data_IF_897097950738
#
_entry.id   IF_897097950738
#
_cell.length_a   1.000
_cell.length_b   1.000
_cell.length_c   1.000
_cell.angle_alpha   90.00
_cell.angle_beta   90.00
_cell.angle_gamma   90.00
#
_symmetry.space_group_name_H-M   'P 1'
#
loop_
_entity.id
_entity.type
_entity.pdbx_description
1 polymer ?
#
# COMPACT_ATOMS: atom_id res chain seq x y z
N UNK A 1 20.17 -0.01 5.24
CA UNK A 1 21.43 0.83 5.29
C UNK A 1 20.94 2.40 6.26
N UNK A 2 19.84 2.86 5.98
CA UNK A 2 19.66 4.21 6.79
C UNK A 2 19.69 3.78 7.89
N UNK A 3 19.05 2.59 8.63
CA UNK A 3 18.69 2.48 10.21
C UNK A 3 20.12 2.75 10.95
N UNK A 4 21.41 1.46 10.02
CA UNK A 4 22.64 1.76 10.44
C UNK A 4 23.39 2.55 10.79
N UNK A 5 22.97 3.46 9.33
CA UNK A 5 24.15 5.17 9.47
C UNK A 5 23.28 6.02 10.50
N UNK A 6 21.97 6.22 10.68
CA UNK A 6 21.20 6.66 12.08
C UNK A 6 22.18 6.71 13.04
N UNK A 7 21.81 5.14 13.35
CA UNK A 7 22.46 4.34 14.69
C UNK A 7 23.78 5.14 14.66
N UNK A 8 24.38 5.01 13.96
CA UNK A 8 26.31 4.79 13.63
C UNK A 8 26.07 5.98 14.47
N UNK A 9 25.19 7.28 13.71
CA UNK A 9 25.67 8.68 13.71
C UNK A 9 24.73 9.36 14.94
N UNK A 10 24.64 8.52 16.16
CA UNK A 10 23.91 8.64 17.14
C UNK A 10 22.85 8.84 17.61
N UNK A 11 21.59 8.64 16.24
CA UNK A 11 20.08 8.35 16.64
C UNK A 11 19.69 7.92 17.70
N UNK A 12 18.78 8.38 18.65
CA UNK A 12 17.78 7.73 19.56
C UNK A 12 17.05 7.01 19.16
N UNK A 13 16.55 7.24 18.34
CA UNK A 13 15.16 6.00 18.02
C UNK A 13 15.14 6.22 15.88
N UNK A 14 14.30 5.06 16.18
CA UNK A 14 14.62 5.57 14.41
C UNK A 14 12.99 4.62 13.69
N UNK A 15 12.16 5.91 13.12
CA UNK A 15 10.77 5.55 12.49
C UNK A 15 10.65 5.29 11.07
N UNK A 16 9.95 4.34 10.98
CA UNK A 16 9.85 3.86 9.13
C UNK A 16 8.66 3.53 8.79
N UNK A 17 8.12 3.77 7.79
CA UNK A 17 6.62 3.61 6.76
C UNK A 17 6.78 2.27 6.48
N UNK A 18 5.94 1.96 7.09
CA UNK A 18 5.08 0.55 6.10
C UNK A 18 3.77 0.86 5.98
N UNK A 19 2.63 -0.46 5.07
CA UNK A 19 1.78 -0.21 4.79
C UNK A 19 1.24 -1.37 5.47
N UNK A 20 -0.53 -1.40 5.36
CA UNK A 20 -1.15 -2.25 5.84
C UNK A 20 -1.16 -3.56 5.07
N UNK A 21 -0.87 -3.40 3.33
CA UNK A 21 -0.04 -4.68 2.68
C UNK A 21 0.88 -5.45 3.15
N UNK A 22 1.23 -5.19 4.16
CA UNK A 22 2.25 -6.17 4.83
C UNK A 22 1.95 -7.08 5.99
N UNK A 23 0.60 -6.51 6.24
CA UNK A 23 -0.05 -7.64 7.21
C UNK A 23 -0.22 -8.94 6.65
N UNK A 24 -0.85 -9.21 5.41
CA UNK A 24 -0.69 -10.69 4.77
C UNK A 24 -0.56 -10.15 3.25
N UNK A 25 0.64 -10.55 3.00
CA UNK A 25 1.07 -10.13 2.00
C UNK A 25 0.88 -11.02 0.56
N UNK A 26 0.05 -10.36 -0.58
CA UNK A 26 0.10 -11.16 -1.98
C UNK A 26 0.54 -10.23 -2.96
N UNK A 27 1.52 -9.72 -2.70
CA UNK A 27 2.23 -9.23 -3.91
C UNK A 27 3.27 -8.40 -3.37
N UNK A 28 4.55 -8.09 -4.43
CA UNK A 28 5.80 -7.88 -3.93
C UNK A 28 6.02 -6.81 -3.51
N UNK A 29 5.02 -5.93 -3.59
CA UNK A 29 5.18 -4.71 -2.56
C UNK A 29 5.29 -4.83 -1.36
N UNK A 30 3.76 -5.37 -0.85
CA UNK A 30 3.62 -6.01 0.59
C UNK A 30 4.61 -6.89 1.31
N UNK A 31 5.18 -8.13 0.50
CA UNK A 31 5.65 -9.07 0.71
C UNK A 31 7.37 -8.27 0.88
N UNK A 32 7.69 -7.42 0.18
CA UNK A 32 9.22 -6.55 0.76
C UNK A 32 8.61 -5.33 2.10
N UNK A 33 7.62 -4.95 2.16
CA UNK A 33 7.66 -4.15 3.28
C UNK A 33 7.19 -4.94 4.67
N UNK A 34 6.71 -6.55 4.64
CA UNK A 34 6.83 -7.54 5.35
C UNK A 34 8.37 -7.77 5.91
N UNK A 35 9.09 -7.91 4.60
CA UNK A 35 10.65 -8.51 5.03
C UNK A 35 11.17 -6.87 5.77
N UNK A 36 10.92 -5.85 5.23
CA UNK A 36 11.66 -4.31 5.90
C UNK A 36 11.47 -4.51 7.20
N UNK A 37 9.95 -5.09 7.89
CA UNK A 37 9.84 -5.13 9.08
C UNK A 37 10.60 -5.92 9.85
N UNK A 38 10.32 -7.25 9.23
CA UNK A 38 11.84 -8.29 10.13
C UNK A 38 12.78 -7.90 10.61
N UNK A 39 13.53 -7.24 9.12
CA UNK A 39 14.59 -6.80 9.48
C UNK A 39 15.00 -5.95 10.53
N UNK A 40 13.74 -4.88 10.73
CA UNK A 40 13.80 -3.66 11.87
C UNK A 40 13.20 -4.10 13.02
N UNK A 41 12.66 -5.34 13.32
CA UNK A 41 12.41 -6.34 14.54
C UNK A 41 14.08 -6.98 15.28
N UNK A 42 14.68 -7.36 14.21
CA UNK A 42 16.45 -7.27 14.26
C UNK A 42 17.16 -6.38 15.18
N UNK A 43 16.91 -5.54 14.20
CA UNK A 43 17.64 -4.06 14.62
C UNK A 43 17.41 -3.37 15.65
N UNK A 44 15.82 -3.80 16.21
CA UNK A 44 15.54 -2.93 17.56
C UNK A 44 16.10 -3.25 18.61
N UNK A 45 16.64 -4.36 18.57
CA UNK A 45 18.02 -4.88 19.85
C UNK A 45 18.91 -3.76 19.96
N UNK A 46 18.95 -3.17 19.23
CA UNK A 46 19.97 -2.48 18.97
C UNK A 46 19.87 -0.84 19.29
N UNK A 47 18.55 -0.44 18.85
CA UNK A 47 18.32 1.10 18.88
C UNK A 47 16.81 0.97 18.87
N UNK A 48 15.76 1.49 19.20
CA UNK A 48 14.40 1.93 19.44
C UNK A 48 14.09 2.01 17.94
N UNK A 49 12.56 1.27 17.71
CA UNK A 49 12.50 1.56 16.31
C UNK A 49 10.64 1.69 16.61
N UNK A 50 10.29 2.55 16.25
CA UNK A 50 8.64 2.55 16.18
C UNK A 50 8.23 2.26 14.46
N UNK A 51 7.26 2.02 13.81
CA UNK A 51 6.64 2.06 12.64
C UNK A 51 5.29 2.45 12.42
N UNK A 52 4.61 2.56 11.24
CA UNK A 52 3.31 2.87 10.79
C UNK A 52 2.52 2.22 9.73
N UNK A 53 2.00 1.50 9.51
CA UNK A 53 1.33 0.65 8.82
C UNK A 53 0.04 1.62 8.11
N UNK A 54 0.47 2.30 6.99
CA UNK A 54 -0.93 3.11 6.56
C UNK A 54 -2.29 2.31 5.96
N UNK A 55 -3.26 3.16 5.43
CA UNK A 55 -4.14 3.01 4.43
C UNK A 55 -3.51 3.69 3.30
N UNK A 56 -4.42 3.43 2.26
CA UNK A 56 -4.11 4.16 0.75
C UNK A 56 -4.03 5.73 1.66
N UNK A 57 -3.10 6.52 1.05
CA UNK A 57 -3.38 8.26 1.62
C UNK A 57 -3.59 8.96 0.28
N UNK A 58 -4.91 9.41 0.40
CA UNK A 58 -6.13 9.61 -1.18
C UNK A 58 -4.91 11.27 -1.47
N UNK A 59 -4.95 11.02 -3.56
CA UNK A 59 -4.19 11.55 -4.29
C UNK A 59 -2.75 11.67 -4.20
N UNK A 60 -2.44 10.83 -3.58
CA UNK A 60 -0.42 11.11 -3.36
C UNK A 60 -0.36 10.64 -4.88
N UNK A 61 1.03 10.99 -5.20
CA UNK A 61 1.92 10.68 -6.68
C UNK A 61 1.82 9.61 -6.77
N UNK A 62 1.65 8.79 -8.17
CA UNK A 62 1.15 7.73 -8.69
C UNK A 62 -0.17 6.86 -7.56
N UNK A 63 -0.58 7.77 -7.31
CA UNK A 63 -1.89 6.63 -7.05
C UNK A 63 -3.10 6.96 -7.87
N UNK A 64 -4.10 5.70 -8.09
CA UNK A 64 -5.06 6.01 -8.53
C UNK A 64 -6.23 7.24 -9.11
N UNK A 65 -6.52 7.73 -7.51
CA UNK A 65 -6.92 8.82 -7.46
C UNK A 65 -6.35 10.39 -8.08
N UNK A 66 -4.63 9.86 -7.70
CA UNK A 66 -4.01 11.24 -8.60
C UNK A 66 -4.13 11.22 -10.05
N UNK A 67 -4.10 9.82 -11.04
CA UNK A 67 -5.13 9.65 -11.89
C UNK A 67 -6.11 10.20 -12.12
N UNK A 68 -6.73 10.28 -11.41
CA UNK A 68 -8.18 11.30 -11.89
C UNK A 68 -8.01 12.69 -11.96
N UNK A 69 -7.31 13.00 -11.55
CA UNK A 69 -6.75 14.57 -11.56
C UNK A 69 -6.06 14.82 -12.71
N UNK A 70 -5.41 13.77 -12.93
CA UNK A 70 -4.96 13.76 -14.54
C UNK A 70 -5.57 13.76 -15.61
N UNK A 71 -6.23 12.94 -15.51
CA UNK A 71 -7.48 12.18 -16.59
C UNK A 71 -8.09 13.32 -16.60
N UNK A 72 -8.88 14.40 -15.18
CA UNK A 72 -9.57 15.06 -15.34
C UNK A 72 -9.67 16.45 -16.35
N UNK A 73 -7.87 16.80 -15.87
CA UNK A 73 -7.26 17.53 -16.45
C UNK A 73 -7.02 17.59 -18.30
N UNK A 74 -6.56 16.95 -18.82
CA UNK A 74 -6.59 15.99 -19.81
C UNK A 74 -7.64 15.77 -21.13
N UNK A 75 -9.48 16.02 -19.97
CA UNK A 75 -10.11 15.48 -20.68
C UNK A 75 -10.52 14.19 -21.31
N UNK A 76 -9.62 13.19 -20.61
CA UNK A 76 -9.57 11.56 -20.89
C UNK A 76 -10.73 11.00 -19.72
N UNK A 77 -11.17 9.91 -20.16
CA UNK A 77 -12.45 9.17 -19.48
C UNK A 77 -11.83 8.45 -18.57
N UNK A 78 -12.46 8.30 -17.42
CA UNK A 78 -11.99 7.70 -16.30
C UNK A 78 -12.28 6.24 -16.20
N UNK A 79 -11.22 5.67 -15.67
CA UNK A 79 -11.10 3.97 -15.62
C UNK A 79 -10.61 3.52 -14.18
N UNK A 80 -11.44 2.56 -13.66
CA UNK A 80 -11.26 1.86 -12.41
C UNK A 80 -11.84 0.67 -12.18
N UNK A 81 -11.22 -0.32 -10.90
CA UNK A 81 -11.84 -1.51 -10.74
C UNK A 81 -13.31 -0.77 -9.95
N UNK A 82 -14.06 -1.72 -9.96
CA UNK A 82 -15.57 -1.61 -9.55
C UNK A 82 -15.77 -2.86 -8.02
N UNK A 83 -14.99 -3.77 -8.11
CA UNK A 83 -14.88 -4.51 -6.79
C UNK A 83 -13.86 -4.86 -5.98
N UNK A 84 -12.82 -3.82 -6.18
CA UNK A 84 -11.85 -3.41 -5.08
C UNK A 84 -11.99 -2.33 -4.30
N UNK A 85 -11.97 -2.65 -2.67
CA UNK A 85 -12.64 -1.59 -1.67
C UNK A 85 -11.17 -1.39 -1.06
N UNK A 86 -10.91 -0.18 -0.79
CA UNK A 86 -9.67 0.52 -0.04
C UNK A 86 -10.38 1.14 1.47
N UNK A 87 -9.10 1.55 1.98
CA UNK A 87 -9.48 2.61 3.33
C UNK A 87 -8.62 3.98 2.52
N UNK A 88 -8.83 4.93 3.01
CA UNK A 88 -8.15 5.88 2.03
C UNK A 88 -7.90 7.03 3.87
N UNK A 89 -7.12 7.57 4.18
CA UNK A 89 -6.66 8.38 4.72
C UNK A 89 -5.92 9.97 4.21
N UNK A 90 -6.20 10.76 4.36
CA UNK A 90 -5.73 11.89 4.23
C UNK A 90 -4.45 12.41 4.18
N UNK A 91 -3.39 13.25 3.01
CA UNK A 91 -2.27 13.48 3.43
C UNK A 91 -1.71 14.16 4.85
N UNK A 92 -2.75 14.80 5.54
CA UNK A 92 -2.92 15.41 7.00
C UNK A 92 -2.45 14.17 8.01
N UNK A 93 -4.12 13.46 7.84
CA UNK A 93 -3.96 12.29 8.95
C UNK A 93 -2.89 10.73 8.87
N UNK A 94 -2.58 10.89 7.32
CA UNK A 94 -1.07 9.97 7.42
C UNK A 94 -0.06 10.36 7.72
N UNK A 95 0.77 11.92 8.00
CA UNK A 95 1.20 12.78 8.19
C UNK A 95 1.36 12.96 9.84
N UNK A 96 0.16 12.81 10.44
CA UNK A 96 -0.15 13.00 11.86
C UNK A 96 -0.35 11.17 12.58
N UNK A 97 0.00 10.25 11.81
CA UNK A 97 -0.05 8.90 11.56
C UNK A 97 1.67 8.69 12.21
N UNK A 98 1.97 9.40 11.21
CA UNK A 98 3.87 9.43 11.56
C UNK A 98 4.65 10.00 12.57
N UNK A 99 4.31 11.00 13.21
CA UNK A 99 4.39 11.75 14.05
C UNK A 99 4.16 11.34 15.30
N UNK A 100 2.75 10.80 15.29
CA UNK A 100 2.65 10.28 16.83
C UNK A 100 3.52 8.75 16.92
N UNK A 101 3.69 8.06 15.90
CA UNK A 101 4.41 6.77 16.05
C UNK A 101 5.81 7.20 16.00
N UNK A 102 6.75 7.89 15.35
CA UNK A 102 7.59 8.68 15.62
C UNK A 102 8.15 9.16 17.21
N UNK A 103 7.10 10.03 17.71
CA UNK A 103 7.26 10.46 18.99
C UNK A 103 6.96 9.65 20.43
N UNK A 104 5.23 8.89 20.47
CA UNK A 104 5.15 8.52 21.66
C UNK A 104 5.12 6.80 20.97
N UNK A 105 5.45 6.18 20.16
CA UNK A 105 5.25 4.67 19.74
C UNK A 105 6.74 4.23 20.62
N UNK A 106 6.55 3.50 21.28
CA UNK A 106 7.48 2.73 22.02
C UNK A 106 8.46 1.72 21.02
N UNK A 107 9.28 0.61 21.33
CA UNK A 107 10.45 0.17 20.68
C UNK A 107 9.18 -0.96 19.93
N UNK A 108 9.41 -1.44 18.41
CA UNK A 108 8.78 -2.40 18.08
C UNK A 108 7.14 -2.47 18.09
N UNK A 109 6.65 -0.90 18.24
CA UNK A 109 5.53 -0.71 17.85
C UNK A 109 5.13 -0.41 16.18
N UNK A 110 4.20 -0.76 15.90
CA UNK A 110 3.51 -0.43 14.63
C UNK A 110 2.02 0.00 14.71
N UNK A 111 2.32 1.37 14.09
CA UNK A 111 0.86 2.29 14.44
C UNK A 111 0.13 2.15 13.32
N UNK A 112 -1.31 2.01 13.41
CA UNK A 112 -2.69 1.68 12.85
C UNK A 112 -3.43 2.56 12.79
N UNK A 113 -4.13 3.31 11.61
CA UNK A 113 -5.73 3.99 12.12
C UNK A 113 -6.44 2.94 12.34
N UNK A 114 -7.27 3.57 13.53
CA UNK A 114 -8.44 2.31 13.77
C UNK A 114 -9.53 2.54 12.85
N UNK A 115 -10.28 1.35 11.99
CA UNK A 115 -11.57 1.24 11.62
C UNK A 115 -12.54 1.57 12.57
N UNK A 116 -13.00 3.17 12.07
CA UNK A 116 -14.00 3.79 12.69
C UNK A 116 -15.30 4.29 11.85
N UNK A 117 -16.29 4.44 11.60
CA UNK A 117 -16.95 4.97 11.06
C UNK A 117 -16.93 6.11 10.35
N UNK A 118 -15.61 6.69 10.32
CA UNK A 118 -15.44 8.08 9.39
C UNK A 118 -14.43 6.73 8.02
N UNK A 119 -13.90 5.98 9.17
CA UNK A 119 -12.93 5.41 7.46
C UNK A 119 -13.78 4.19 6.80
N UNK A 120 -14.30 4.76 5.93
CA UNK A 120 -14.85 3.58 5.42
C UNK A 120 -14.58 3.25 4.04
N UNK A 121 -14.85 2.15 4.04
CA UNK A 121 -14.16 0.97 2.95
C UNK A 121 -15.04 1.42 1.66
N UNK A 122 -14.57 1.82 0.64
CA UNK A 122 -14.94 2.85 -0.78
C UNK A 122 -14.26 1.65 -1.98
N UNK A 123 -14.93 1.65 -2.75
CA UNK A 123 -14.53 1.39 -4.38
C UNK A 123 -13.80 2.53 -5.15
N UNK A 124 -12.79 2.48 -6.04
CA UNK A 124 -12.31 2.93 -6.97
C UNK A 124 -13.67 3.94 -7.91
N UNK A 125 -14.30 3.00 -8.25
CA UNK A 125 -15.39 3.55 -9.06
C UNK A 125 -16.79 4.32 -8.30
N UNK A 126 -16.74 4.06 -6.73
CA UNK A 126 -17.22 4.84 -6.20
C UNK A 126 -17.21 6.71 -5.93
N UNK A 127 -15.35 6.56 -5.44
CA UNK A 127 -14.70 7.48 -5.53
C UNK A 127 -14.96 8.66 -6.89
N UNK A 128 -14.84 7.72 -7.96
CA UNK A 128 -15.07 8.39 -9.21
C UNK A 128 -16.07 8.76 -9.58
N UNK A 129 -17.63 8.74 -9.39
CA UNK A 129 -18.28 9.16 -9.44
C UNK A 129 -18.75 10.05 -8.25
N UNK A 130 -18.36 9.94 -7.21
CA UNK A 130 -18.22 11.41 -6.55
C UNK A 130 -17.32 12.11 -6.77
N UNK A 131 -15.93 11.81 -7.45
CA UNK A 131 -15.15 13.13 -7.57
C UNK A 131 -15.66 13.64 -8.66
N UNK A 132 -16.55 13.26 -9.80
CA UNK A 132 -16.72 13.50 -11.17
C UNK A 132 -18.20 14.59 -10.76
N UNK A 133 -19.12 14.35 -10.12
CA UNK A 133 -20.22 14.88 -9.64
C UNK A 133 -19.64 16.43 -8.39
N UNK A 134 -18.57 16.05 -8.02
CA UNK A 134 -18.61 17.12 -7.48
C UNK A 134 -17.22 18.18 -8.60
N UNK A 135 -17.09 17.94 -9.49
CA UNK A 135 -16.62 18.59 -10.86
C UNK A 135 -17.61 19.08 -11.64
N UNK A 136 -19.13 18.73 -11.48
CA UNK A 136 -20.05 19.22 -11.78
C UNK A 136 -20.39 18.48 -13.27
N UNK A 137 -20.04 16.82 -13.11
CA UNK A 137 -20.14 15.83 -14.64
C UNK A 137 -20.95 15.03 -13.72
N UNK A 138 -21.90 14.47 -14.27
CA UNK A 138 -22.63 13.35 -14.57
C UNK A 138 -21.76 12.00 -14.96
N UNK A 139 -21.17 11.05 -14.21
CA UNK A 139 -20.54 9.66 -14.77
C UNK A 139 -21.57 9.12 -15.80
N UNK A 140 -20.71 8.68 -17.06
CA UNK A 140 -21.54 8.25 -18.30
C UNK A 140 -20.67 6.89 -17.93
N UNK A 141 -21.14 5.68 -17.82
CA UNK A 141 -20.68 4.03 -17.74
C UNK A 141 -20.75 3.59 -18.79
N UNK A 142 -19.46 3.05 -19.68
CA UNK A 142 -19.07 3.12 -20.54
C UNK A 142 -19.12 1.09 -21.01
N UNK A 143 -19.31 0.47 -21.84
CA UNK A 143 -19.00 -0.62 -21.72
C UNK A 143 -17.91 -1.06 -22.44
N UNK A 144 -16.81 -0.03 -22.61
CA UNK A 144 -15.49 -0.79 -22.66
C UNK A 144 -14.69 0.39 -22.89
N UNK A 145 -13.53 0.44 -22.68
CA UNK A 145 -12.62 1.48 -22.58
C UNK A 145 -12.93 2.28 -23.76
N UNK A 146 -12.66 1.56 -25.62
CA UNK A 146 -12.80 2.17 -26.27
C UNK A 146 -14.36 2.69 -26.38
N UNK A 147 -14.89 2.46 -26.46
CA UNK A 147 -16.44 3.27 -26.17
C UNK A 147 -16.18 4.38 -25.52
N UNK A 148 -15.64 4.52 -24.53
CA UNK A 148 -15.63 5.65 -23.32
C UNK A 148 -14.35 6.68 -23.74
N UNK A 149 -13.15 5.99 -24.79
CA UNK A 149 -12.49 7.02 -25.67
C UNK A 149 -12.99 7.37 -26.44
N UNK A 150 -13.85 6.87 -27.16
CA UNK A 150 -14.64 7.34 -29.17
C UNK A 150 -15.61 8.47 -28.30
N UNK A 151 -16.09 8.65 -27.41
CA UNK A 151 -17.54 8.97 -27.13
C UNK A 151 -16.76 10.28 -25.76
N UNK A 152 -15.49 10.42 -25.66
CA UNK A 152 -15.16 11.46 -24.66
C UNK A 152 -15.37 13.08 -24.95
N UNK A 153 -15.75 13.04 -26.22
CA UNK A 153 -15.44 14.88 -26.80
C UNK A 153 -17.16 14.76 -26.64
N UNK A 154 -18.01 14.09 -27.06
CA UNK A 154 -19.21 13.85 -27.22
C UNK A 154 -20.37 14.34 -25.60
N UNK A 155 -19.71 13.51 -24.60
CA UNK A 155 -20.32 13.25 -23.50
C UNK A 155 -19.81 14.21 -22.70
N UNK A 156 -18.43 14.93 -22.69
CA UNK A 156 -18.04 15.73 -21.60
C UNK A 156 -18.45 17.78 -22.08
N UNK A 157 -19.04 17.66 -23.47
CA UNK A 157 -19.84 18.77 -23.70
C UNK A 157 -21.36 18.78 -23.69
N UNK A 158 -21.77 17.59 -22.98
CA UNK A 158 -22.95 17.30 -22.38
C UNK A 158 -23.39 17.25 -21.26
N UNK A 159 -22.21 17.52 -20.29
CA UNK A 159 -21.81 17.52 -19.06
C UNK A 159 -21.64 16.05 -18.19
N UNK A 160 -21.62 15.32 -19.36
CA UNK A 160 -20.87 13.96 -19.24
C UNK A 160 -19.93 13.99 -19.02
N UNK A 161 -19.36 12.57 -18.10
CA UNK A 161 -18.02 12.17 -18.26
C UNK A 161 -17.92 10.32 -18.44
N UNK A 162 -17.37 9.89 -19.38
CA UNK A 162 -17.06 8.94 -20.17
C UNK A 162 -16.35 8.34 -18.47
N UNK A 163 -16.87 6.81 -18.31
CA UNK A 163 -16.57 6.18 -17.43
C UNK A 163 -16.40 4.14 -17.52
N UNK A 164 -14.92 3.88 -17.42
CA UNK A 164 -15.43 2.27 -17.79
C UNK A 164 -15.11 1.97 -16.10
N UNK A 165 -15.81 1.11 -16.10
CA UNK A 165 -15.37 0.12 -14.43
C UNK A 165 -15.84 -1.20 -14.70
N UNK A 166 -14.34 -2.14 -14.61
CA UNK A 166 -14.72 -3.15 -14.57
C UNK A 166 -14.04 -4.01 -13.20
N UNK A 167 -14.31 -5.39 -13.43
CA UNK A 167 -14.42 -6.38 -12.37
C UNK A 167 -12.26 -6.04 -12.65
N UNK A 168 -11.66 -6.56 -11.62
CA UNK A 168 -10.13 -6.59 -11.17
C UNK A 168 -9.78 -7.80 -11.34
N UNK A 169 -8.58 -8.21 -12.24
CA UNK A 169 -7.99 -9.27 -12.74
C UNK A 169 -6.68 -9.23 -12.57
N UNK A 170 -6.19 -8.08 -11.73
CA UNK A 170 -4.91 -8.00 -11.38
C UNK A 170 -3.61 -8.97 -10.67
N UNK A 171 -2.89 -9.40 -11.06
CA UNK A 171 -1.52 -9.96 -9.63
C UNK A 171 -1.78 -9.05 -8.07
N UNK A 172 -2.07 -9.80 -7.88
CA UNK A 172 -1.73 -9.73 -5.73
C UNK A 172 -2.47 -8.23 -5.79
N UNK A 173 -3.91 -8.84 -5.84
CA UNK A 173 -5.21 -7.71 -5.67
C UNK A 173 -6.19 -8.42 -4.99
N UNK A 174 -6.36 -7.50 -3.71
CA UNK A 174 -7.46 -8.30 -2.44
C UNK A 174 -8.20 -7.70 -2.64
N UNK A 175 -9.79 -7.92 -2.26
CA UNK A 175 -10.81 -7.15 -2.42
C UNK A 175 -10.68 -5.92 -1.11
N UNK A 176 -10.44 -6.10 -0.03
CA UNK A 176 -9.46 -5.13 0.60
C UNK A 176 -8.34 -5.46 1.40
N UNK A 177 -7.44 -4.60 2.18
CA UNK A 177 -6.67 -4.52 3.12
C UNK A 177 -6.76 -4.63 4.57
N UNK A 178 -5.80 -5.44 5.12
CA UNK A 178 -5.91 -5.82 6.70
C UNK A 178 -4.96 -4.79 7.44
N UNK A 179 -5.21 -3.80 8.18
CA UNK A 179 -3.37 -3.39 9.10
C UNK A 179 -2.73 -4.49 9.97
N UNK A 180 -3.58 -5.70 10.43
CA UNK A 180 -3.03 -6.43 11.57
C UNK A 180 -3.36 -7.91 10.99
N UNK A 181 -2.92 -8.70 11.96
CA UNK A 181 -3.19 -10.49 11.25
C UNK A 181 -3.35 -10.88 12.99
N UNK A 182 -4.32 -11.79 12.58
CA UNK A 182 -5.08 -12.60 13.93
C UNK A 182 -3.59 -13.32 14.66
N UNK A 183 -2.59 -12.88 14.98
CA UNK A 183 -1.39 -13.49 15.34
C UNK A 183 -0.93 -11.82 16.58
N UNK A 184 -1.05 -10.87 16.04
CA UNK A 184 -0.16 -9.47 16.52
C UNK A 184 -1.00 -9.28 17.48
N UNK A 185 -0.14 -9.02 18.73
CA UNK A 185 -0.72 -8.27 20.06
C UNK A 185 -1.22 -6.87 19.51
N UNK A 186 -2.24 -6.59 19.97
CA UNK A 186 -2.85 -5.44 19.75
C UNK A 186 -3.37 -4.78 21.14
N UNK A 187 -2.69 -3.15 21.12
CA UNK A 187 -3.71 -2.55 21.96
C UNK A 187 -4.40 -1.16 21.38
N UNK A 188 -5.67 -1.69 21.76
CA UNK A 188 -6.53 -0.59 20.98
C UNK A 188 -7.51 0.45 21.92
N UNK A 189 -6.81 0.38 22.96
CA UNK A 189 -7.26 1.36 24.20
C UNK A 189 -6.08 2.77 24.40
N UNK A 190 -5.08 2.74 23.98
CA UNK A 190 -4.02 3.83 24.19
C UNK A 190 -4.69 5.41 23.72
N UNK A 191 -4.79 5.05 22.36
CA UNK A 191 -5.57 6.24 21.67
C UNK A 191 -6.87 5.96 20.78
N UNK A 192 -7.51 7.38 21.00
CA UNK A 192 -8.98 6.89 20.46
C UNK A 192 -8.98 6.27 18.54
N UNK A 193 -8.36 7.27 18.21
CA UNK A 193 -8.29 6.66 16.44
C UNK A 193 -7.37 6.49 15.99
N UNK A 194 -6.22 5.95 16.72
CA UNK A 194 -4.69 4.50 16.77
C UNK A 194 -4.62 3.64 17.16
N UNK A 195 -4.59 2.90 16.46
CA UNK A 195 -4.36 0.93 17.48
C UNK A 195 -2.74 0.95 17.59
N UNK A 196 -2.02 0.23 17.95
CA UNK A 196 -0.91 0.15 18.20
C UNK A 196 -0.09 -1.53 18.19
N UNK A 197 0.60 -1.84 17.42
CA UNK A 197 0.78 -3.60 17.32
C UNK A 197 2.23 -3.54 18.57
N UNK A 198 1.73 -4.55 19.10
CA UNK A 198 3.36 -4.46 20.18
C UNK A 198 3.74 -5.76 19.75
N UNK A 199 5.14 -5.90 18.45
CA UNK A 199 5.86 -6.58 18.83
C UNK A 199 6.76 -7.13 19.47
N UNK A 200 6.95 -8.40 19.66
CA UNK A 200 8.10 -9.15 20.24
C UNK A 200 9.63 -9.45 19.29
N UNK A 201 10.48 -9.47 19.28
CA UNK A 201 11.98 -9.63 18.56
C UNK A 201 12.13 -10.73 18.03
N UNK A 202 10.96 -11.29 17.40
CA UNK A 202 10.82 -12.65 16.85
C UNK A 202 11.25 -12.84 15.23
N UNK A 203 12.39 -13.29 14.90
CA UNK A 203 12.92 -13.46 13.77
C UNK A 203 14.05 -14.51 13.86
N UNK A 204 13.88 -14.86 12.58
CA UNK A 204 14.85 -15.66 12.30
C UNK A 204 16.37 -15.45 11.37
N UNK A 205 17.55 -15.14 12.41
CA UNK A 205 18.67 -14.26 11.42
C UNK A 205 18.93 -14.85 10.49
N UNK A 206 19.18 -16.30 10.52
CA UNK A 206 20.24 -16.85 9.06
C UNK A 206 19.17 -16.58 7.96
N UNK A 207 17.65 -17.18 8.46
CA UNK A 207 17.19 -16.43 6.80
C UNK A 207 17.12 -15.15 6.10
N UNK A 208 17.32 -14.23 7.55
CA UNK A 208 17.27 -12.65 6.72
C UNK A 208 18.85 -12.68 6.66
N UNK A 209 19.88 -13.34 6.80
CA UNK A 209 21.06 -12.82 6.05
C UNK A 209 21.30 -13.94 4.65
N UNK A 210 20.80 -14.87 4.86
CA UNK A 210 20.63 -15.61 3.31
C UNK A 210 20.06 -15.04 2.10
N UNK A 211 18.43 -14.38 2.65
CA UNK A 211 18.18 -13.13 1.75
C UNK A 211 18.67 -11.93 1.49
N UNK A 212 19.37 -11.55 2.34
CA UNK A 212 19.89 -10.31 1.90
C UNK A 212 21.49 -10.62 0.34
N UNK A 213 22.26 -12.10 1.45
CA UNK A 213 23.18 -12.62 0.26
C UNK A 213 22.50 -13.05 -1.20
N UNK A 214 20.98 -13.65 -1.49
CA UNK A 214 20.89 -13.86 -2.16
C UNK A 214 20.38 -12.66 -3.15
N UNK A 215 19.92 -11.25 -2.54
CA UNK A 215 20.11 -10.28 -3.01
C UNK A 215 21.01 -9.55 -3.99
N UNK A 216 21.90 -9.48 -3.16
CA UNK A 216 23.62 -9.43 -3.23
C UNK A 216 24.16 -10.52 -4.49
N UNK A 217 23.76 -11.42 -4.52
CA UNK A 217 24.74 -12.49 -5.32
C UNK A 217 23.70 -12.17 -6.67
N UNK A 218 22.54 -11.65 -6.84
CA UNK A 218 21.55 -12.05 -8.13
C UNK A 218 22.00 -10.28 -8.54
N UNK A 219 22.35 -8.97 -7.69
CA UNK A 219 22.60 -7.67 -8.43
C UNK A 219 24.04 -7.88 -8.63
N UNK A 220 24.99 -8.93 -8.45
CA UNK A 220 26.19 -8.93 -8.62
C UNK A 220 26.43 -9.76 -10.09
N UNK A 221 25.50 -10.76 -10.30
CA UNK A 221 25.37 -11.35 -11.42
C UNK A 221 24.28 -10.48 -12.74
N UNK A 222 23.94 -9.16 -12.47
CA UNK A 222 23.56 -8.03 -12.92
C UNK A 222 22.46 -8.61 -14.23
N UNK A 223 22.18 -9.93 -13.91
CA UNK A 223 20.99 -10.65 -14.55
C UNK A 223 20.22 -11.27 -13.51
N UNK A 224 18.63 -11.05 -13.44
CA UNK A 224 18.12 -11.92 -12.92
C UNK A 224 16.50 -12.41 -13.69
N UNK A 225 15.67 -13.03 -13.42
CA UNK A 225 14.49 -13.59 -13.74
C UNK A 225 13.54 -13.09 -12.64
N UNK A 226 12.04 -12.88 -12.52
CA UNK A 226 10.97 -13.12 -11.78
C UNK A 226 11.01 -14.07 -10.84
N UNK A 227 11.24 -15.59 -11.40
CA UNK A 227 11.31 -16.60 -10.39
C UNK A 227 12.54 -16.47 -9.70
N UNK A 228 13.40 -16.61 -10.01
CA UNK A 228 14.09 -16.12 -8.85
C UNK A 228 14.41 -14.95 -7.78
N UNK A 229 13.61 -14.23 -7.96
CA UNK A 229 12.89 -13.05 -7.11
C UNK A 229 12.33 -13.33 -6.22
N UNK A 230 11.03 -14.20 -6.80
CA UNK A 230 10.37 -14.82 -5.91
C UNK A 230 10.37 -15.81 -4.84
N UNK A 231 11.66 -16.64 -5.48
CA UNK A 231 12.17 -18.13 -4.90
C UNK A 231 12.52 -17.44 -3.64
N UNK A 232 13.22 -15.84 -3.02
CA UNK A 232 13.87 -15.44 -2.59
C UNK A 232 13.19 -15.07 -1.34
N UNK A 233 11.85 -14.73 -1.83
CA UNK A 233 10.73 -14.49 -1.19
C UNK A 233 10.26 -15.28 -0.24
N UNK A 234 9.69 -16.07 -0.60
CA UNK A 234 9.16 -17.11 -0.34
C UNK A 234 9.98 -18.57 0.77
N UNK A 235 11.32 -18.55 0.52
CA UNK A 235 12.02 -19.11 0.95
C UNK A 235 11.67 -18.21 2.30
N UNK A 236 11.84 -16.76 2.38
CA UNK A 236 11.91 -15.97 3.85
C UNK A 236 10.21 -16.10 4.19
N UNK A 237 9.27 -16.00 3.81
CA UNK A 237 7.74 -15.16 4.29
C UNK A 237 7.43 -16.64 3.22
N UNK A 238 7.21 -18.02 3.89
CA UNK A 238 6.37 -19.07 3.41
C UNK A 238 4.44 -18.68 3.45
N UNK A 239 4.65 -17.94 4.31
CA UNK A 239 3.15 -17.50 4.58
C UNK A 239 2.89 -16.15 2.85
N UNK A 240 3.56 -15.88 2.29
CA UNK A 240 3.66 -15.09 0.59
C UNK A 240 2.42 -15.69 0.11
N UNK A 241 1.39 -15.22 -0.07
CA UNK A 241 0.21 -15.74 -0.85
C UNK A 241 0.19 -14.98 -2.30
N UNK A 242 1.42 -15.20 -3.06
CA UNK A 242 1.68 -14.36 -3.91
C UNK A 242 0.69 -15.40 -5.10
N UNK A 243 -0.16 -14.44 -6.14
CA UNK A 243 -0.83 -14.95 -7.08
C UNK A 243 -0.50 -14.59 -8.78
N UNK A 244 -0.01 -15.56 -9.23
CA UNK A 244 0.74 -14.29 -10.73
C UNK A 244 -0.71 -14.64 -11.72
N UNK A 245 -1.20 -13.65 -11.81
CA UNK A 245 -1.71 -13.66 -13.56
C UNK A 245 -1.84 -13.08 -14.58
N UNK A 246 -0.24 -12.44 -14.49
CA UNK A 246 0.35 -11.79 -15.72
C UNK A 246 -0.18 -10.56 -16.05
N UNK A 247 -1.11 -9.94 -15.60
CA UNK A 247 -1.58 -8.65 -15.32
C UNK A 247 -1.61 -7.93 -14.45
N UNK A 248 -1.14 -6.82 -14.77
CA UNK A 248 -0.87 -5.33 -14.18
C UNK A 248 -1.48 -4.27 -14.79
N UNK A 249 -1.57 -4.04 -13.23
CA UNK A 249 -2.45 -2.75 -12.95
C UNK A 249 -1.78 -1.11 -14.04
N UNK A 250 -0.65 -1.14 -14.03
CA UNK A 250 -0.24 -0.36 -15.08
C UNK A 250 -0.03 -0.57 -16.61
N UNK A 251 -0.46 -1.69 -17.19
CA UNK A 251 -1.22 -2.15 -18.37
C UNK A 251 -2.57 -1.50 -18.88
N UNK A 252 -3.51 -0.97 -18.18
CA UNK A 252 -4.72 -0.56 -18.01
C UNK A 252 -4.85 1.11 -17.73
N UNK A 253 -3.75 1.58 -17.52
CA UNK A 253 -4.26 2.83 -17.50
C UNK A 253 -3.49 4.15 -18.52
#
# INVERSE_FOLDING_TARGET
KTFRLARDNGAKKYFCVSTDKAANPVNMMGASKRIMEMFLMRESETMPISMARFANVAFSDGSLLHGFNQRFAKRQPFSAPNDVRRYFVTPQESGELCLMSGLLGENREIFFPKLSEHLHLITFSDIAERYLRQMGYEPFRCASEEEARDRAAELIAKKQWPCYFFSSDTTGEKDFEEFFTDKEDLDMSRFDGVGAIKNQPIYDSQKLDDFSSGVQALREKGSWDKQAILDLFFDLLPEFAHKETGKYLDQRM
#
